data_IF_294350543913
#
_entry.id   IF_294350543913
#
_cell.length_a   1.000
_cell.length_b   1.000
_cell.length_c   1.000
_cell.angle_alpha   90.00
_cell.angle_beta   90.00
_cell.angle_gamma   90.00
#
_symmetry.space_group_name_H-M   'P 1'
#
loop_
_entity.id
_entity.type
_entity.pdbx_description
1 polymer ?
#
# COMPACT_ATOMS: atom_id res chain seq x y z
N UNK A 1 4.27 -8.02 -27.06
CA UNK A 1 3.13 -7.83 -26.56
C UNK A 1 2.67 -9.43 -25.67
N UNK A 2 3.51 -9.48 -24.65
CA UNK A 2 3.25 -10.51 -23.70
C UNK A 2 1.52 -10.86 -23.44
N UNK A 3 1.26 -11.77 -23.84
CA UNK A 3 -0.35 -11.99 -23.51
C UNK A 3 0.03 -13.49 -22.48
N UNK A 4 -0.75 -13.41 -21.53
CA UNK A 4 -1.23 -12.47 -20.63
C UNK A 4 -0.28 -12.13 -19.64
N UNK A 5 -0.69 -11.07 -18.92
CA UNK A 5 0.00 -11.07 -17.33
C UNK A 5 -0.34 -12.11 -16.28
N UNK A 6 1.17 -12.02 -15.90
CA UNK A 6 0.58 -13.48 -14.74
C UNK A 6 2.07 -13.65 -14.86
N UNK A 7 1.94 -14.58 -13.69
CA UNK A 7 3.09 -15.63 -12.75
C UNK A 7 3.55 -16.41 -13.90
N UNK A 8 4.73 -16.38 -13.90
CA UNK A 8 5.53 -17.01 -14.83
C UNK A 8 6.66 -17.72 -13.59
N UNK A 9 6.85 -19.11 -13.82
CA UNK A 9 7.62 -19.96 -12.78
C UNK A 9 8.62 -20.32 -13.40
N UNK A 10 10.09 -20.35 -13.34
CA UNK A 10 10.86 -20.71 -14.00
C UNK A 10 11.56 -21.83 -13.26
N UNK A 11 11.55 -21.88 -11.91
CA UNK A 11 12.12 -22.97 -11.69
C UNK A 11 11.25 -23.15 -10.39
N UNK A 12 11.49 -24.24 -9.51
CA UNK A 12 10.14 -24.74 -8.20
C UNK A 12 10.79 -23.36 -7.28
N UNK A 13 11.63 -22.74 -6.84
CA UNK A 13 11.92 -21.68 -5.97
C UNK A 13 12.18 -20.28 -6.56
N UNK A 14 11.82 -20.00 -7.83
CA UNK A 14 11.67 -18.83 -8.59
C UNK A 14 10.33 -18.26 -9.43
N UNK A 15 10.21 -17.27 -9.15
CA UNK A 15 8.82 -17.05 -9.74
C UNK A 15 9.22 -15.05 -10.56
N UNK A 16 8.49 -14.63 -11.33
CA UNK A 16 7.96 -13.72 -11.90
C UNK A 16 6.96 -13.60 -12.70
N UNK A 17 6.47 -11.92 -11.83
CA UNK A 17 4.91 -11.55 -11.95
C UNK A 17 5.06 -10.26 -13.18
N UNK A 18 4.18 -10.57 -14.37
CA UNK A 18 4.75 -9.50 -15.60
C UNK A 18 2.92 -9.13 -15.29
N UNK A 19 3.10 -7.48 -15.20
CA UNK A 19 1.96 -6.63 -15.35
C UNK A 19 2.05 -5.74 -16.39
N UNK A 20 0.65 -5.68 -17.13
CA UNK A 20 0.72 -4.86 -18.05
C UNK A 20 1.49 -3.45 -17.74
N UNK A 21 2.62 -2.92 -18.96
CA UNK A 21 2.66 -1.26 -18.64
C UNK A 21 2.10 -0.43 -18.48
N UNK A 22 1.50 0.40 -17.50
CA UNK A 22 0.84 1.41 -17.47
C UNK A 22 1.49 3.14 -17.69
N UNK A 23 1.30 3.70 -18.31
CA UNK A 23 1.69 5.19 -18.52
C UNK A 23 1.07 6.18 -17.59
N UNK A 24 1.89 6.43 -16.38
CA UNK A 24 1.79 7.48 -15.66
C UNK A 24 2.84 8.16 -14.96
N UNK A 25 3.03 8.94 -14.01
CA UNK A 25 3.96 9.76 -13.20
C UNK A 25 4.00 9.52 -11.96
N UNK A 26 4.90 9.28 -11.07
CA UNK A 26 4.81 9.77 -9.50
C UNK A 26 4.98 10.81 -9.47
N UNK A 27 4.36 10.93 -7.99
CA UNK A 27 3.85 12.09 -7.20
C UNK A 27 5.67 13.13 -7.24
N UNK A 28 6.33 12.25 -6.38
CA UNK A 28 7.42 13.42 -6.01
C UNK A 28 8.53 13.52 -7.11
N UNK A 29 8.04 13.11 -8.75
CA UNK A 29 8.48 13.11 -9.74
C UNK A 29 8.39 14.21 -10.71
N UNK A 30 7.63 15.70 -9.80
CA UNK A 30 7.41 17.26 -10.84
C UNK A 30 7.77 18.06 -9.74
N UNK A 31 8.97 18.67 -10.46
CA UNK A 31 9.52 19.84 -10.12
C UNK A 31 8.73 20.69 -9.84
N UNK A 32 7.53 21.12 -10.23
CA UNK A 32 6.77 22.06 -10.27
C UNK A 32 5.44 21.53 -9.24
N UNK A 33 5.66 20.41 -8.31
CA UNK A 33 4.67 20.30 -7.11
C UNK A 33 5.21 19.69 -5.73
N UNK A 34 5.83 20.93 -5.22
CA UNK A 34 7.01 20.25 -4.31
C UNK A 34 5.36 19.75 -2.92
N UNK A 35 4.38 20.15 -3.06
CA UNK A 35 3.11 19.56 -2.07
C UNK A 35 2.53 18.62 -2.76
N UNK A 36 1.97 17.55 -2.03
CA UNK A 36 0.46 17.15 -2.31
C UNK A 36 -0.51 17.85 -2.87
N UNK A 37 -1.49 17.61 -3.32
CA UNK A 37 -2.37 18.73 -3.75
C UNK A 37 -3.59 17.86 -3.44
N UNK A 38 -4.90 18.25 -3.15
CA UNK A 38 -6.16 17.87 -2.59
C UNK A 38 -6.67 16.79 -3.22
N UNK A 39 -6.59 16.89 -4.43
CA UNK A 39 -7.22 15.98 -5.38
C UNK A 39 -6.18 14.40 -5.72
N UNK A 40 -5.26 14.58 -5.24
CA UNK A 40 -4.81 14.04 -5.29
C UNK A 40 -4.52 12.57 -4.03
N UNK A 41 -4.88 13.35 -2.84
CA UNK A 41 -5.75 12.80 -1.76
C UNK A 41 -7.08 12.06 -1.45
N UNK A 42 -7.75 13.24 -2.57
CA UNK A 42 -9.58 12.36 -2.70
C UNK A 42 -9.29 11.29 -3.55
N UNK A 43 -8.35 11.31 -4.71
CA UNK A 43 -8.11 9.97 -5.31
C UNK A 43 -7.99 8.88 -4.80
N UNK A 44 -6.95 9.04 -3.83
CA UNK A 44 -7.22 7.88 -3.22
C UNK A 44 -7.61 7.59 -2.07
N UNK A 45 -8.33 8.04 -1.49
CA UNK A 45 -9.47 7.89 -0.54
C UNK A 45 -10.69 7.34 -1.31
N UNK A 46 -11.01 7.52 -2.38
CA UNK A 46 -11.55 7.09 -3.37
C UNK A 46 -11.26 6.03 -4.01
N UNK A 47 -9.78 5.54 -4.39
CA UNK A 47 -9.52 4.56 -4.64
C UNK A 47 -9.88 2.97 -3.58
N UNK A 48 -9.28 3.23 -2.15
CA UNK A 48 -9.27 2.33 -1.04
C UNK A 48 -10.93 2.39 -0.80
N UNK A 49 -11.93 3.06 -0.83
CA UNK A 49 -13.10 3.14 -1.02
C UNK A 49 -13.82 2.15 -1.92
N UNK A 50 -13.06 2.06 -3.42
CA UNK A 50 -13.41 0.90 -4.33
C UNK A 50 -13.05 -0.16 -4.65
N UNK A 51 -11.38 -0.14 -3.22
CA UNK A 51 -11.07 -2.06 -3.19
C UNK A 51 -12.00 -2.14 -2.06
N UNK A 52 -12.10 -1.31 -1.01
CA UNK A 52 -12.61 -2.02 0.31
C UNK A 52 -14.39 -2.36 -0.26
N UNK A 53 -14.58 -2.11 -1.18
CA UNK A 53 -16.18 -1.98 -1.31
C UNK A 53 -16.79 -3.51 -2.21
N UNK A 54 -15.29 -4.43 -2.69
CA UNK A 54 -15.45 -5.67 -3.26
C UNK A 54 -15.45 -6.68 -2.26
N UNK A 55 -16.13 -6.57 -1.29
CA UNK A 55 -15.66 -7.53 0.07
C UNK A 55 -17.37 -8.48 -0.18
N UNK A 56 -17.15 -9.82 -0.32
CA UNK A 56 -18.05 -10.64 0.07
C UNK A 56 -17.31 -10.73 1.66
N UNK A 57 -18.22 -10.91 2.56
CA UNK A 57 -18.21 -11.26 3.92
C UNK A 57 -17.46 -13.08 3.89
N UNK A 58 -16.66 -13.16 3.68
CA UNK A 58 -16.20 -14.72 4.05
C UNK A 58 -15.41 -14.62 5.32
N UNK A 59 -15.61 -15.66 5.83
CA UNK A 59 -14.65 -15.78 7.54
C UNK A 59 -13.25 -15.43 7.09
N UNK A 60 -12.95 -14.54 7.05
CA UNK A 60 -11.11 -14.03 7.10
C UNK A 60 -10.69 -14.05 8.41
N UNK A 61 -9.61 -15.11 8.10
CA UNK A 61 -8.80 -14.87 9.74
C UNK A 61 -7.91 -13.74 9.50
N UNK A 62 -7.64 -12.96 10.49
CA UNK A 62 -6.61 -11.88 10.53
C UNK A 62 -5.60 -12.62 10.74
N UNK A 63 -4.55 -12.44 9.87
CA UNK A 63 -3.62 -12.86 9.91
C UNK A 63 -2.01 -11.37 10.23
N UNK A 64 -1.99 -11.38 11.28
CA UNK A 64 -0.96 -9.84 11.93
C UNK A 64 0.52 -11.00 11.76
N UNK A 65 1.66 -9.15 11.55
CA UNK A 65 2.62 -9.82 11.60
C UNK A 65 3.54 -9.15 12.50
N UNK A 66 2.74 -8.75 13.27
CA UNK A 66 3.29 -7.83 14.63
C UNK A 66 4.00 -8.81 15.71
N UNK A 67 4.94 -8.48 16.53
CA UNK A 67 5.41 -9.22 17.83
C UNK A 67 4.20 -9.90 18.72
N UNK A 68 4.76 -10.84 18.89
CA UNK A 68 3.41 -11.18 19.66
C UNK A 68 3.08 -10.54 21.13
N UNK A 69 4.15 -9.46 21.70
CA UNK A 69 3.26 -8.97 22.63
C UNK A 69 2.77 -7.16 22.43
N UNK A 70 3.30 -6.76 21.34
CA UNK A 70 2.44 -5.58 20.65
C UNK A 70 1.15 -6.07 19.87
N UNK A 71 1.01 -7.38 19.50
CA UNK A 71 -0.15 -7.69 18.78
C UNK A 71 -0.89 -7.70 19.77
N UNK A 72 -1.13 -8.03 21.25
CA UNK A 72 -1.68 -8.75 21.93
C UNK A 72 -1.71 -7.21 22.80
N UNK A 73 -1.47 -6.43 22.63
CA UNK A 73 -1.87 -5.29 23.30
C UNK A 73 -3.17 -4.12 22.63
N UNK A 74 -2.38 -4.45 21.18
CA UNK A 74 -3.23 -3.44 19.62
C UNK A 74 -4.22 -4.63 19.91
N UNK A 75 -4.83 -5.89 19.81
CA UNK A 75 -6.00 -6.25 19.73
C UNK A 75 -6.33 -6.29 20.90
N UNK A 76 -5.94 -6.32 22.39
CA UNK A 76 -6.96 -5.63 23.53
C UNK A 76 -7.55 -4.72 23.85
N UNK A 77 -6.85 -3.63 22.76
CA UNK A 77 -7.46 -2.57 22.81
C UNK A 77 -8.47 -2.00 21.22
N UNK A 78 -8.08 -2.36 20.61
CA UNK A 78 -8.64 -2.60 19.65
C UNK A 78 -10.58 -2.66 19.54
N UNK A 79 -11.08 -1.94 19.24
CA UNK A 79 -12.55 -2.05 18.85
C UNK A 79 -13.11 -3.42 18.34
N UNK A 80 -13.95 -4.24 18.26
CA UNK A 80 -14.14 -5.39 18.38
C UNK A 80 -14.91 -5.21 17.24
N UNK A 81 -14.73 -6.23 15.95
CA UNK A 81 -16.02 -6.07 15.08
C UNK A 81 -16.02 -5.34 13.91
N UNK A 82 -14.49 -4.54 14.27
CA UNK A 82 -14.17 -3.58 12.53
C UNK A 82 -14.35 -4.56 11.38
N UNK A 83 -15.12 -4.02 10.19
CA UNK A 83 -15.53 -3.95 9.16
C UNK A 83 -14.00 -4.84 8.48
N UNK A 84 -13.52 -5.90 7.79
CA UNK A 84 -12.64 -6.29 7.20
C UNK A 84 -12.72 -6.41 6.10
N UNK A 85 -11.85 -7.23 5.60
CA UNK A 85 -11.01 -7.62 4.66
C UNK A 85 -9.86 -7.09 3.38
N UNK A 86 -9.76 -7.52 2.78
CA UNK A 86 -8.58 -6.93 2.01
C UNK A 86 -7.93 -5.69 1.75
N UNK A 87 -6.81 -4.98 2.76
CA UNK A 87 -5.96 -3.79 2.66
C UNK A 87 -4.98 -3.82 1.84
N UNK A 88 -4.22 -3.03 1.35
CA UNK A 88 -3.29 -2.84 0.02
C UNK A 88 -1.97 -2.68 1.28
N UNK A 89 -1.91 -2.45 2.84
CA UNK A 89 -1.01 -2.31 3.49
C UNK A 89 0.22 -1.33 3.36
N UNK A 90 0.07 -0.45 1.77
CA UNK A 90 1.42 0.05 1.81
C UNK A 90 1.27 1.42 0.21
N UNK A 91 0.26 2.23 0.38
CA UNK A 91 0.15 3.02 -0.08
C UNK A 91 1.31 4.78 0.23
N UNK A 92 1.96 4.55 -0.55
CA UNK A 92 2.59 5.52 -0.71
C UNK A 92 3.03 6.08 -2.39
N UNK A 93 3.64 6.91 -2.40
CA UNK A 93 3.91 7.82 -3.82
C UNK A 93 4.85 6.79 -4.44
N UNK A 94 5.63 6.18 -4.01
CA UNK A 94 6.49 4.81 -4.94
C UNK A 94 5.26 4.04 -5.87
N UNK A 95 4.01 3.61 -5.08
CA UNK A 95 3.08 2.62 -5.36
C UNK A 95 2.34 3.28 -6.05
N UNK A 96 1.98 4.70 -6.38
CA UNK A 96 0.80 5.29 -7.33
C UNK A 96 1.05 6.05 -8.13
N UNK A 97 0.96 5.57 -9.42
CA UNK A 97 1.24 6.38 -10.83
C UNK A 97 -0.45 7.57 -10.79
N UNK A 98 0.24 8.66 -11.40
CA UNK A 98 -0.64 9.66 -11.87
C UNK A 98 -1.07 9.52 -13.14
N UNK A 99 -2.06 10.23 -13.54
CA UNK A 99 -2.02 10.75 -15.07
C UNK A 99 -1.80 11.42 -15.27
N UNK A 100 -0.95 12.15 -16.57
CA UNK A 100 -0.02 12.68 -16.87
C UNK A 100 -0.99 13.97 -17.26
N UNK A 101 -2.17 13.51 -18.27
CA UNK A 101 -3.32 14.45 -18.84
C UNK A 101 -4.24 14.73 -17.64
N UNK A 102 -4.64 14.34 -16.98
CA UNK A 102 -5.99 13.93 -15.87
C UNK A 102 -5.58 14.30 -14.06
N UNK A 103 -6.73 14.74 -13.65
CA UNK A 103 -6.06 14.79 -12.18
C UNK A 103 -6.94 13.30 -11.63
N UNK A 104 -5.97 12.35 -12.18
CA UNK A 104 -6.52 10.92 -11.38
C UNK A 104 -5.36 10.17 -11.05
N UNK A 105 -5.59 9.06 -10.45
CA UNK A 105 -4.82 7.80 -10.37
C UNK A 105 -4.82 6.74 -11.75
N UNK A 106 -3.62 6.77 -11.84
CA UNK A 106 -3.91 5.72 -13.30
C UNK A 106 -3.05 4.46 -13.13
N UNK A 107 -2.74 4.27 -12.13
CA UNK A 107 -2.47 3.13 -11.51
C UNK A 107 -2.16 2.82 -9.72
N UNK A 108 -2.44 2.00 -9.08
CA UNK A 108 -2.01 1.50 -7.93
C UNK A 108 -1.08 -0.07 -8.16
N UNK A 109 0.35 0.34 -7.46
CA UNK A 109 1.69 -0.51 -7.80
C UNK A 109 1.17 -1.44 -6.37
N UNK A 110 2.22 -2.66 -6.41
CA UNK A 110 3.07 -3.22 -5.65
C UNK A 110 2.02 -3.75 -4.58
N UNK A 111 0.90 -5.10 -4.98
CA UNK A 111 0.06 -5.56 -3.96
C UNK A 111 0.37 -6.59 -3.38
N UNK A 112 2.31 -6.77 -3.25
CA UNK A 112 2.83 -7.97 -2.47
C UNK A 112 2.42 -7.93 -1.16
N UNK A 113 2.48 -7.21 -0.48
CA UNK A 113 2.09 -6.78 1.09
C UNK A 113 0.52 -6.92 1.44
N UNK A 114 -0.92 -6.77 0.33
CA UNK A 114 -1.57 -7.29 0.81
C UNK A 114 -2.56 -8.54 1.70
N UNK A 115 -2.98 -8.23 2.72
CA UNK A 115 -3.58 -8.68 3.49
C UNK A 115 -4.94 -8.41 4.02
N UNK A 116 -5.23 -9.76 4.36
CA UNK A 116 -7.05 -9.48 5.53
C UNK A 116 -6.54 -8.76 6.98
N UNK A 117 -7.18 -7.57 7.24
CA UNK A 117 -7.30 -6.85 8.50
C UNK A 117 -8.82 -5.84 8.51
N UNK A 118 -8.84 -5.35 9.61
CA UNK A 118 -9.45 -4.10 9.63
C UNK A 118 -9.13 -2.98 8.39
N UNK A 119 -9.84 -2.56 7.23
CA UNK A 119 -10.19 -1.77 6.77
C UNK A 119 -9.81 -0.23 7.19
N UNK A 120 -9.62 -0.07 8.71
CA UNK A 120 -9.38 1.23 9.02
C UNK A 120 -7.75 1.00 9.02
N UNK A 121 -7.26 -0.12 9.42
CA UNK A 121 -5.68 -0.10 8.89
C UNK A 121 -5.52 0.27 8.06
N UNK A 122 -5.96 -0.16 6.59
CA UNK A 122 -5.45 0.48 5.59
C UNK A 122 -5.61 1.59 5.09
N UNK A 123 -6.76 2.32 6.14
CA UNK A 123 -6.69 4.29 5.88
C UNK A 123 -5.37 5.04 6.81
N UNK A 124 -5.03 4.39 8.51
CA UNK A 124 -4.35 4.53 9.20
C UNK A 124 -2.72 4.40 8.29
N UNK A 125 -2.40 3.64 7.62
CA UNK A 125 -1.34 3.39 6.69
C UNK A 125 -1.12 4.54 5.77
N UNK A 126 -2.09 4.71 5.11
CA UNK A 126 -2.11 5.47 3.65
C UNK A 126 -2.35 7.12 4.64
N UNK A 127 -2.67 7.38 5.83
CA UNK A 127 -2.47 8.52 6.28
C UNK A 127 -1.40 8.95 6.48
N UNK A 128 -0.29 7.81 7.20
CA UNK A 128 1.24 7.82 7.36
C UNK A 128 1.85 7.75 6.59
N UNK A 129 1.80 7.10 5.40
CA UNK A 129 2.63 6.68 4.70
C UNK A 129 2.43 7.76 3.37
N UNK A 130 1.34 8.02 3.03
CA UNK A 130 0.77 9.27 2.13
C UNK A 130 0.90 10.78 2.58
N UNK A 131 0.26 10.70 3.56
CA UNK A 131 -0.05 12.33 4.33
C UNK A 131 1.30 12.89 5.25
N UNK A 132 1.46 11.98 6.04
CA UNK A 132 2.90 12.33 6.44
C UNK A 132 4.09 12.71 5.91
N UNK A 133 4.08 12.59 4.60
CA UNK A 133 5.07 13.05 3.50
C UNK A 133 4.87 14.73 3.43
N UNK A 134 4.51 15.42 4.32
CA UNK A 134 4.45 17.04 4.20
C UNK A 134 4.81 17.37 4.79
N UNK A 135 5.81 16.73 6.40
CA UNK A 135 6.55 17.33 7.01
C UNK A 135 7.98 17.06 7.41
N UNK A 136 8.66 17.56 6.97
CA UNK A 136 10.24 17.58 7.42
C UNK A 136 11.10 16.53 6.94
N UNK A 137 12.10 16.54 6.58
CA UNK A 137 13.46 15.73 6.17
C UNK A 137 13.63 14.52 7.32
N UNK A 138 12.91 13.89 7.50
CA UNK A 138 13.00 12.40 8.75
C UNK A 138 13.23 11.07 7.92
N UNK A 139 13.86 11.16 7.12
CA UNK A 139 14.35 9.81 6.28
C UNK A 139 14.68 8.45 7.22
N UNK A 140 14.62 8.49 8.39
CA UNK A 140 15.00 7.95 9.44
C UNK A 140 13.45 7.45 10.36
N UNK A 141 12.12 7.65 10.07
CA UNK A 141 11.00 7.06 10.28
C UNK A 141 10.14 6.09 10.33
N UNK A 142 10.54 5.71 8.76
CA UNK A 142 9.73 4.47 8.28
C UNK A 142 11.02 3.49 7.02
N UNK A 143 12.20 3.28 7.71
CA UNK A 143 13.15 2.45 7.01
C UNK A 143 12.36 0.99 7.67
N UNK A 144 12.13 0.52 7.45
CA UNK A 144 11.42 -1.15 7.94
C UNK A 144 12.52 -1.94 6.66
N UNK A 145 13.10 -1.56 6.39
CA UNK A 145 14.14 -2.63 5.71
C UNK A 145 15.62 -2.88 6.01
N UNK A 146 16.12 -1.92 6.89
CA UNK A 146 17.24 -2.20 7.58
C UNK A 146 17.23 -3.18 8.38
N UNK A 147 17.33 -4.88 8.13
CA UNK A 147 17.86 -5.65 8.90
C UNK A 147 19.15 -5.82 8.64
N UNK A 148 20.50 -5.41 9.78
CA UNK A 148 21.52 -5.39 10.09
C UNK A 148 21.92 -6.77 9.09
N UNK A 149 23.11 -6.38 8.40
CA UNK A 149 24.10 -7.18 7.77
C UNK A 149 25.62 -6.74 8.73
N UNK A 150 25.52 -7.29 9.87
CA UNK A 150 27.25 -6.91 10.72
C UNK A 150 27.64 -7.67 9.50
N UNK A 151 28.95 -7.55 9.27
CA UNK A 151 29.92 -8.00 8.55
C UNK A 151 31.22 -8.24 10.11
N UNK A 152 31.54 -9.77 10.20
CA UNK A 152 32.73 -9.73 10.39
C UNK A 152 33.91 -9.22 9.11
#
# INVERSE_FOLDING_TARGET
>A
MIDPPGIFIFNNENYCVLFPFIHGIKCLDTPETPVRQLWQTSEIARFLGRMHSNIETEKFKVISSMDEDEQDIFEKNLVKNLPIGYIHADIHDDNVLLSPTEKKIAAVLDFDDMYVDPLLIDLALALCLWCGIAEVGNSEIFDHKSTQVIGY
#
